data_IF_473552296288
#
_entry.id   IF_473552296288
#
_cell.length_a   1.000
_cell.length_b   1.000
_cell.length_c   1.000
_cell.angle_alpha   90.00
_cell.angle_beta   90.00
_cell.angle_gamma   90.00
#
_symmetry.space_group_name_H-M   'P 1'
#
loop_
_entity.id
_entity.type
_entity.pdbx_description
1 polymer ?
#
# COMPACT_ATOMS: atom_id res chain seq x y z
N UNK A 1 11.07 -26.29 14.83
CA UNK A 1 11.88 -26.77 15.82
C UNK A 1 13.67 -26.06 15.38
N UNK A 2 13.92 -24.70 15.74
CA UNK A 2 15.19 -24.85 16.16
C UNK A 2 16.05 -25.21 17.64
N UNK A 3 16.75 -26.22 16.60
CA UNK A 3 17.53 -26.53 17.99
C UNK A 3 19.39 -26.09 17.65
N UNK A 4 19.80 -25.54 18.65
CA UNK A 4 20.88 -25.61 19.08
C UNK A 4 21.24 -24.07 18.76
N UNK A 5 21.92 -23.36 20.33
CA UNK A 5 22.69 -22.13 20.18
C UNK A 5 23.87 -22.34 19.90
N UNK A 6 24.72 -21.62 19.33
CA UNK A 6 26.43 -21.50 19.67
C UNK A 6 26.49 -20.70 20.19
N UNK A 7 26.56 -19.89 21.59
CA UNK A 7 27.38 -18.64 22.25
C UNK A 7 28.49 -18.82 21.40
N UNK A 8 28.51 -17.38 20.59
CA UNK A 8 29.54 -16.82 20.06
C UNK A 8 29.77 -17.09 18.73
N UNK A 9 29.12 -16.88 17.92
CA UNK A 9 29.27 -16.77 16.36
C UNK A 9 29.66 -15.37 15.93
N UNK A 10 31.07 -15.79 15.69
CA UNK A 10 31.56 -13.87 14.83
C UNK A 10 31.29 -14.24 13.39
N UNK A 11 30.97 -13.78 12.58
CA UNK A 11 31.01 -13.57 11.27
C UNK A 11 31.56 -12.50 10.59
N UNK A 12 32.77 -12.84 9.77
CA UNK A 12 33.56 -11.70 9.07
C UNK A 12 33.57 -11.86 7.82
N UNK A 13 33.07 -10.32 6.86
CA UNK A 13 32.86 -10.76 5.54
C UNK A 13 34.37 -9.43 5.03
N UNK A 14 34.98 -10.07 4.46
CA UNK A 14 36.03 -9.61 3.30
C UNK A 14 35.39 -9.64 2.06
N UNK A 15 35.36 -8.38 1.42
CA UNK A 15 35.16 -8.28 -0.74
C UNK A 15 35.94 -7.62 -0.97
N UNK A 16 37.01 -7.81 -1.85
CA UNK A 16 38.08 -7.11 -2.32
C UNK A 16 37.77 -7.18 -3.80
N UNK A 17 37.16 -6.14 -5.00
CA UNK A 17 37.37 -6.59 -5.85
C UNK A 17 38.41 -5.77 -6.66
N UNK A 18 39.26 -6.11 -7.54
CA UNK A 18 40.17 -5.01 -8.22
C UNK A 18 40.05 -4.71 -9.36
N UNK A 19 40.04 -3.23 -9.34
CA UNK A 19 39.35 -2.72 -10.30
C UNK A 19 39.70 -0.85 -9.67
N UNK A 20 39.99 0.05 -10.58
CA UNK A 20 39.86 1.57 -9.93
C UNK A 20 38.38 2.05 -9.95
N UNK A 21 37.33 1.52 -9.94
CA UNK A 21 36.07 1.35 -9.68
C UNK A 21 35.20 0.58 -8.00
N UNK A 22 36.36 -0.33 -7.59
CA UNK A 22 36.10 -0.95 -6.54
C UNK A 22 35.22 -0.65 -5.50
N UNK A 23 34.61 -1.50 -4.53
CA UNK A 23 34.42 -0.58 -2.97
C UNK A 23 34.98 -2.15 -2.36
N UNK A 24 35.75 -1.59 -1.39
CA UNK A 24 36.50 -1.90 -0.71
C UNK A 24 35.68 -2.39 0.47
N UNK A 25 35.02 -4.01 1.26
CA UNK A 25 34.11 -4.11 2.26
C UNK A 25 34.22 -4.48 3.26
N UNK A 26 34.88 -4.34 4.18
CA UNK A 26 35.30 -5.42 5.77
C UNK A 26 34.36 -4.90 6.68
N UNK A 27 34.01 -6.31 7.75
CA UNK A 27 33.04 -6.02 8.25
C UNK A 27 32.99 -7.41 9.29
N UNK A 28 33.15 -6.78 10.72
CA UNK A 28 32.35 -7.99 11.58
C UNK A 28 31.09 -8.27 12.02
N UNK A 29 30.64 -9.39 12.70
CA UNK A 29 29.22 -9.19 13.72
C UNK A 29 29.84 -10.44 14.60
N UNK A 30 29.18 -9.66 16.00
CA UNK A 30 29.46 -11.28 16.83
C UNK A 30 27.58 -10.69 17.65
N UNK A 31 27.75 -12.10 18.01
CA UNK A 31 26.45 -12.38 18.76
C UNK A 31 26.49 -13.39 20.17
N UNK A 32 25.82 -12.85 21.29
CA UNK A 32 26.03 -13.14 22.20
C UNK A 32 24.36 -12.63 23.21
N UNK A 33 23.83 -13.62 23.91
CA UNK A 33 22.54 -12.95 25.27
C UNK A 33 21.42 -12.75 24.39
N UNK A 34 21.44 -13.44 22.92
CA UNK A 34 20.19 -12.69 21.96
C UNK A 34 20.47 -11.68 21.46
N UNK A 35 21.75 -10.57 21.61
CA UNK A 35 22.16 -9.27 21.01
C UNK A 35 22.90 -9.74 19.87
N UNK A 36 23.20 -9.01 18.83
CA UNK A 36 24.40 -8.66 18.00
C UNK A 36 24.58 -7.62 17.73
N UNK A 37 26.35 -7.26 18.07
CA UNK A 37 26.60 -6.40 17.60
C UNK A 37 27.62 -6.46 16.05
N UNK A 38 27.45 -5.00 15.40
CA UNK A 38 28.09 -5.24 14.30
C UNK A 38 29.24 -4.29 13.81
N UNK A 39 30.05 -4.26 12.87
CA UNK A 39 31.25 -3.12 12.96
C UNK A 39 31.37 -3.69 11.37
N UNK A 40 31.52 -2.66 10.12
CA UNK A 40 32.15 -2.24 9.07
C UNK A 40 32.36 -1.28 8.48
N UNK A 41 32.97 -1.33 7.78
CA UNK A 41 33.55 -0.01 6.97
C UNK A 41 33.68 -0.65 5.22
N UNK A 42 33.13 0.51 4.08
CA UNK A 42 33.29 0.29 2.64
C UNK A 42 33.84 1.84 2.56
N UNK A 43 35.41 1.31 1.36
CA UNK A 43 35.86 2.64 0.98
C UNK A 43 34.97 2.38 -0.42
N UNK A 44 34.58 4.08 -0.73
CA UNK A 44 34.06 3.89 -2.03
C UNK A 44 35.23 4.08 -3.31
N UNK A 45 35.14 4.19 -4.70
CA UNK A 45 35.75 4.28 -5.66
C UNK A 45 37.02 5.57 -5.78
N UNK A 46 36.31 6.92 -5.23
CA UNK A 46 37.27 8.06 -4.56
C UNK A 46 38.23 7.90 -3.50
N UNK A 47 37.91 6.96 -2.88
CA UNK A 47 38.73 6.89 -1.53
C UNK A 47 38.00 6.78 -0.56
N UNK A 48 36.71 7.42 -0.66
CA UNK A 48 36.02 7.97 0.46
C UNK A 48 35.51 7.01 1.67
N UNK A 49 36.00 6.26 3.17
CA UNK A 49 35.63 5.73 3.91
C UNK A 49 34.40 5.87 4.40
N UNK A 50 33.17 5.56 4.58
CA UNK A 50 32.21 4.80 5.27
C UNK A 50 32.27 4.34 6.24
N UNK A 51 31.88 4.08 7.67
CA UNK A 51 31.66 3.45 8.66
C UNK A 51 30.50 3.14 9.00
N UNK A 52 30.23 1.83 9.42
CA UNK A 52 28.52 1.50 10.63
C UNK A 52 29.47 0.29 11.63
N UNK A 53 28.48 1.43 12.63
CA UNK A 53 28.69 0.32 14.15
C UNK A 53 27.59 0.37 14.69
N UNK A 54 26.78 -0.45 14.93
CA UNK A 54 25.37 -1.00 15.62
C UNK A 54 25.47 -2.16 16.26
N UNK A 55 23.85 -2.41 16.34
CA UNK A 55 24.21 -3.20 17.60
C UNK A 55 22.04 -4.29 17.18
N UNK A 56 21.72 -4.75 16.87
CA UNK A 56 20.61 -5.70 16.69
C UNK A 56 19.92 -6.21 18.01
N UNK A 57 19.41 -6.30 19.12
CA UNK A 57 18.93 -7.41 20.23
C UNK A 57 17.20 -7.91 20.07
N UNK A 58 16.84 -9.30 20.27
CA UNK A 58 15.62 -9.81 19.80
C UNK A 58 15.12 -9.47 21.89
N UNK A 59 14.70 -8.79 21.94
CA UNK A 59 13.76 -8.28 22.91
C UNK A 59 12.35 -9.26 23.38
N UNK A 60 12.19 -10.17 22.16
CA UNK A 60 10.65 -10.91 22.58
C UNK A 60 10.57 -12.23 21.38
N UNK A 61 10.05 -13.34 21.76
CA UNK A 61 9.53 -13.54 20.25
C UNK A 61 8.92 -13.33 19.21
N UNK A 62 9.53 -12.78 17.83
CA UNK A 62 9.17 -12.01 16.99
C UNK A 62 9.62 -10.36 17.27
N UNK A 63 9.69 -10.29 18.20
CA UNK A 63 10.35 -8.68 18.44
C UNK A 63 11.53 -8.55 18.42
N UNK A 64 12.40 -7.49 17.55
CA UNK A 64 13.57 -7.12 17.20
C UNK A 64 13.63 -5.95 17.60
N UNK A 65 14.97 -4.81 18.16
CA UNK A 65 15.26 -3.56 18.45
C UNK A 65 17.01 -3.62 17.36
N UNK A 66 17.00 -2.52 16.49
CA UNK A 66 18.30 -2.04 16.81
C UNK A 66 19.01 -0.66 16.32
N UNK A 67 19.82 -0.03 16.80
CA UNK A 67 20.47 0.68 16.67
C UNK A 67 21.85 0.87 16.31
N UNK A 68 22.82 2.21 16.26
CA UNK A 68 23.68 2.33 15.53
C UNK A 68 24.06 3.68 15.15
N UNK A 69 25.22 3.90 14.98
CA UNK A 69 26.08 5.22 13.93
C UNK A 69 26.91 4.52 12.57
N UNK A 70 26.55 5.36 11.61
CA UNK A 70 27.16 5.64 10.14
C UNK A 70 27.89 6.37 10.61
N UNK A 71 29.51 6.48 9.75
CA UNK A 71 29.72 8.01 9.70
C UNK A 71 30.24 8.34 8.19
N UNK A 72 30.12 8.82 7.79
CA UNK A 72 30.55 9.35 6.28
C UNK A 72 31.98 9.24 5.93
N UNK A 73 31.85 9.62 4.63
CA UNK A 73 33.56 10.13 4.30
C UNK A 73 33.83 11.31 4.75
N UNK A 74 32.95 12.47 4.94
CA UNK A 74 33.05 13.97 5.48
C UNK A 74 32.89 13.97 6.93
N UNK A 75 33.41 12.94 7.08
CA UNK A 75 32.79 12.66 9.43
C UNK A 75 31.65 12.66 9.39
N UNK A 76 30.82 13.03 8.91
CA UNK A 76 29.18 13.23 9.15
C UNK A 76 28.20 11.99 9.85
N UNK A 77 28.32 11.84 10.75
CA UNK A 77 27.18 11.20 11.60
C UNK A 77 26.35 11.22 11.80
N UNK A 78 25.39 9.84 10.97
CA UNK A 78 24.30 9.51 11.07
C UNK A 78 23.81 8.13 12.04
N UNK A 79 23.08 8.61 13.30
CA UNK A 79 22.55 7.92 14.13
C UNK A 79 21.60 7.15 13.65
N UNK A 80 21.10 5.99 13.52
CA UNK A 80 19.92 5.20 13.42
C UNK A 80 19.45 4.43 14.26
N UNK A 81 18.53 3.69 14.22
CA UNK A 81 17.57 3.05 14.93
C UNK A 81 16.23 2.50 14.42
N UNK A 82 15.53 1.48 14.92
CA UNK A 82 14.28 0.83 14.40
C UNK A 82 14.05 -0.69 15.68
N UNK A 83 12.38 -0.76 15.36
CA UNK A 83 11.83 -2.15 15.92
C UNK A 83 11.08 -2.53 15.02
N UNK A 84 11.37 -4.65 14.83
CA UNK A 84 10.65 -4.88 14.30
C UNK A 84 9.80 -5.90 15.10
N UNK A 85 8.41 -6.17 14.93
CA UNK A 85 7.24 -6.73 15.83
C UNK A 85 6.76 -7.94 14.42
N UNK A 86 6.68 -8.86 15.15
CA UNK A 86 5.84 -10.23 14.13
C UNK A 86 5.07 -10.65 15.29
N UNK A 87 3.65 -10.49 14.90
CA UNK A 87 3.05 -11.00 16.16
C UNK A 87 1.15 -11.12 15.12
N UNK A 88 1.04 -12.32 14.98
CA UNK A 88 -0.59 -12.32 14.49
C UNK A 88 -0.76 -12.20 13.17
N UNK A 89 0.28 -12.89 12.71
CA UNK A 89 -0.06 -12.48 11.21
C UNK A 89 0.36 -11.15 10.61
N UNK A 90 0.58 -10.17 11.30
CA UNK A 90 1.18 -9.09 11.11
C UNK A 90 2.73 -9.12 11.64
N UNK A 91 3.58 -8.17 10.67
CA UNK A 91 5.00 -7.84 11.20
C UNK A 91 5.13 -6.88 10.77
N UNK A 92 5.39 -5.87 11.73
CA UNK A 92 5.49 -4.25 11.66
C UNK A 92 7.07 -3.97 11.95
N UNK A 93 7.39 -2.81 11.06
CA UNK A 93 8.60 -2.16 11.66
C UNK A 93 8.98 -0.58 11.34
N UNK A 94 9.46 -0.21 12.29
CA UNK A 94 10.00 1.38 12.25
C UNK A 94 11.03 1.80 12.52
N UNK A 95 11.90 2.61 11.55
CA UNK A 95 13.29 3.08 11.86
C UNK A 95 13.24 4.62 11.56
N UNK A 96 14.13 4.97 12.76
CA UNK A 96 14.52 6.55 12.38
C UNK A 96 16.11 6.69 12.11
N UNK A 97 16.20 7.58 11.22
CA UNK A 97 17.63 8.00 10.94
C UNK A 97 18.01 9.87 11.02
N UNK A 98 18.93 10.06 11.98
CA UNK A 98 18.99 11.68 12.10
C UNK A 98 20.65 11.59 11.80
N UNK A 99 20.76 12.75 10.17
CA UNK A 99 21.66 12.99 10.01
C UNK A 99 22.71 13.96 10.40
N UNK A 100 23.81 14.40 10.18
CA UNK A 100 24.64 15.79 11.11
C UNK A 100 23.97 16.68 11.21
N UNK A 101 22.99 17.83 10.92
CA UNK A 101 22.02 18.30 10.91
C UNK A 101 21.00 18.62 11.68
N UNK A 102 21.03 17.39 12.51
CA UNK A 102 19.62 17.12 13.39
C UNK A 102 18.42 16.36 12.59
N UNK A 103 18.47 16.77 11.26
CA UNK A 103 17.74 16.34 10.68
C UNK A 103 17.64 14.84 10.43
N UNK A 104 15.84 14.15 10.96
CA UNK A 104 15.75 12.84 10.50
C UNK A 104 14.86 12.80 10.02
N UNK A 105 14.98 11.89 9.42
CA UNK A 105 13.79 10.99 8.34
C UNK A 105 13.19 9.32 9.08
N UNK A 106 11.99 9.24 9.19
CA UNK A 106 11.09 7.89 9.79
C UNK A 106 10.65 7.40 8.90
N UNK A 107 10.82 5.74 9.00
CA UNK A 107 10.63 5.15 8.18
C UNK A 107 9.66 3.96 9.14
N UNK A 108 8.11 3.63 8.82
CA UNK A 108 7.48 2.67 9.07
C UNK A 108 6.54 1.77 7.96
N UNK A 109 6.56 1.09 8.13
CA UNK A 109 5.53 -0.43 7.33
C UNK A 109 5.26 -1.73 8.10
N UNK A 110 4.27 -2.17 7.65
CA UNK A 110 3.82 -3.33 7.73
C UNK A 110 3.62 -4.50 6.85
N UNK A 111 2.85 -5.51 7.09
CA UNK A 111 2.77 -6.57 6.31
C UNK A 111 1.96 -7.27 7.27
N UNK A 112 0.57 -7.69 6.62
CA UNK A 112 -0.05 -8.50 7.74
C UNK A 112 -0.37 -9.78 6.47
N UNK A 113 -0.66 -10.95 6.86
CA UNK A 113 -1.32 -12.21 6.36
C UNK A 113 -2.29 -12.10 6.99
N UNK A 114 -3.88 -12.22 6.61
CA UNK A 114 -5.26 -12.51 7.15
C UNK A 114 -5.64 -14.06 7.38
N UNK A 115 -5.00 -14.27 6.05
CA UNK A 115 -5.84 -15.57 5.13
C UNK A 115 -4.94 -15.93 4.30
N UNK A 116 -5.23 -17.11 3.75
CA UNK A 116 -4.16 -17.93 2.48
C UNK A 116 -4.76 -17.48 1.00
N UNK A 117 -3.79 -16.19 0.71
CA UNK A 117 -4.03 -15.70 -0.44
C UNK A 117 -4.48 -14.06 -0.39
N UNK A 118 -4.30 -13.83 1.23
CA UNK A 118 -5.00 -12.38 1.38
C UNK A 118 -4.08 -11.80 2.34
N UNK A 119 -3.15 -11.00 1.74
CA UNK A 119 -2.13 -9.99 1.90
C UNK A 119 -2.49 -8.13 2.06
N UNK A 120 -2.21 -7.74 2.84
CA UNK A 120 -1.89 -6.06 3.21
C UNK A 120 -0.85 -5.62 3.46
N UNK A 121 -0.14 -4.75 3.05
CA UNK A 121 1.23 -4.12 3.16
C UNK A 121 1.02 -2.33 3.38
N UNK A 122 1.75 -1.60 4.27
CA UNK A 122 1.84 -0.22 4.06
C UNK A 122 3.21 0.35 4.57
N UNK A 123 3.66 1.18 4.38
CA UNK A 123 4.52 1.68 4.40
C UNK A 123 4.74 3.22 4.33
N UNK A 124 5.86 4.14 5.09
CA UNK A 124 5.32 5.72 4.88
C UNK A 124 6.86 5.58 5.08
N UNK A 125 7.55 6.54 4.62
CA UNK A 125 8.74 7.82 5.03
C UNK A 125 8.60 8.66 5.20
N UNK A 126 8.68 9.53 6.38
CA UNK A 126 8.44 11.02 6.86
C UNK A 126 9.86 11.28 7.00
N UNK A 127 10.18 12.51 6.25
CA UNK A 127 11.25 13.85 6.22
C UNK A 127 10.94 15.16 6.47
N UNK A 128 11.98 16.33 6.17
CA UNK A 128 12.06 17.29 6.46
C UNK A 128 11.14 17.86 5.18
N UNK A 129 11.08 16.79 4.05
CA UNK A 129 10.60 16.66 2.83
C UNK A 129 9.63 16.85 2.35
N UNK A 130 8.09 16.37 3.57
CA UNK A 130 7.35 15.58 3.30
C UNK A 130 7.02 14.35 3.65
N UNK A 131 5.85 13.46 3.52
CA UNK A 131 5.96 12.07 3.65
C UNK A 131 5.46 11.25 2.18
N UNK A 132 5.93 10.56 2.48
CA UNK A 132 5.39 9.16 1.52
C UNK A 132 5.05 8.38 1.74
N UNK A 133 3.45 7.57 1.17
CA UNK A 133 2.80 6.47 2.16
C UNK A 133 3.05 5.54 0.65
N UNK A 134 3.17 4.00 1.09
CA UNK A 134 2.69 3.09 0.15
C UNK A 134 1.47 2.25 0.63
N UNK A 135 0.63 2.04 -0.07
CA UNK A 135 -0.57 0.91 0.68
C UNK A 135 -0.51 0.04 -0.34
N UNK A 136 -0.51 -1.30 0.00
CA UNK A 136 -0.65 -2.63 -1.00
C UNK A 136 -1.75 -3.87 -0.82
N UNK A 137 -2.45 -4.48 -1.24
CA UNK A 137 -3.76 -5.78 -0.93
C UNK A 137 -3.33 -6.34 -1.82
N UNK A 138 -3.34 -7.95 -1.64
CA UNK A 138 -3.64 -8.67 -2.21
C UNK A 138 -5.10 -9.74 -2.29
N UNK A 139 -5.77 -10.04 -2.98
CA UNK A 139 -6.72 -10.89 -2.48
C UNK A 139 -6.38 -12.11 -3.47
N UNK A 140 -6.86 -13.32 -3.34
CA UNK A 140 -6.64 -14.20 -4.18
C UNK A 140 -7.57 -15.14 -3.85
N UNK A 141 -8.67 -15.52 -4.65
CA UNK A 141 -9.62 -17.00 -4.49
C UNK A 141 -9.14 -17.90 -5.34
N UNK A 142 -9.56 -18.89 -5.54
CA UNK A 142 -9.63 -20.89 -5.88
C UNK A 142 -8.77 -20.42 -7.66
N UNK A 143 -9.63 -19.36 -8.03
CA UNK A 143 -9.44 -18.93 -9.26
C UNK A 143 -9.03 -17.55 -10.31
N UNK A 144 -8.67 -16.86 -9.22
CA UNK A 144 -8.46 -15.25 -9.40
C UNK A 144 -7.67 -15.02 -7.92
N UNK A 145 -7.09 -13.61 -8.86
CA UNK A 145 -6.17 -13.00 -7.82
C UNK A 145 -6.07 -11.34 -8.38
N UNK A 146 -6.44 -10.46 -7.27
CA UNK A 146 -6.40 -9.00 -7.64
C UNK A 146 -5.24 -8.89 -6.68
N UNK A 147 -4.12 -7.55 -6.99
CA UNK A 147 -2.83 -7.05 -6.40
C UNK A 147 -3.24 -5.73 -6.79
N UNK A 148 -3.62 -4.78 -6.14
CA UNK A 148 -3.80 -2.66 -5.16
C UNK A 148 -2.51 -2.60 -4.86
N UNK A 149 -2.03 -1.19 -5.32
CA UNK A 149 -1.44 -0.81 -5.12
C UNK A 149 -1.14 0.76 -4.80
N UNK A 150 -0.96 1.64 -4.25
CA UNK A 150 -1.18 3.06 -4.12
C UNK A 150 -0.08 3.76 -3.32
N UNK A 151 0.95 4.36 -3.91
CA UNK A 151 2.18 5.00 -4.08
C UNK A 151 1.38 6.86 -3.66
N UNK A 152 1.09 7.13 -2.58
CA UNK A 152 0.91 9.15 -2.30
C UNK A 152 2.47 9.08 -2.13
N UNK A 153 3.18 10.56 -2.71
CA UNK A 153 4.02 11.89 -1.89
C UNK A 153 3.22 13.00 -1.54
N UNK A 154 4.50 13.79 -1.68
CA UNK A 154 4.29 15.12 -1.19
C UNK A 154 3.13 15.72 -2.45
N UNK A 155 2.50 16.76 -1.89
CA UNK A 155 1.55 17.69 -2.48
C UNK A 155 0.24 16.68 -3.51
N UNK A 156 0.27 15.78 -2.40
CA UNK A 156 -1.27 15.05 -2.77
C UNK A 156 -1.19 14.22 -4.27
N UNK A 157 0.12 13.99 -4.73
CA UNK A 157 0.46 13.23 -5.85
C UNK A 157 0.47 11.75 -5.54
N UNK A 158 -0.13 10.88 -6.84
CA UNK A 158 -0.55 9.77 -6.14
C UNK A 158 -0.21 8.86 -7.49
N UNK A 159 0.46 7.88 -7.08
CA UNK A 159 0.20 6.41 -8.69
C UNK A 159 -0.12 5.19 -8.03
N UNK A 160 -1.14 5.13 -8.65
CA UNK A 160 -2.20 3.64 -8.11
C UNK A 160 -2.00 2.54 -9.30
N UNK A 161 -1.56 1.20 -8.88
CA UNK A 161 -1.83 -0.08 -9.56
C UNK A 161 -2.84 -0.82 -9.81
N UNK A 162 -3.41 -1.41 -10.40
CA UNK A 162 -4.22 -2.72 -9.92
C UNK A 162 -4.09 -4.13 -10.76
N UNK A 163 -3.75 -4.86 -10.76
CA UNK A 163 -3.47 -6.12 -11.00
C UNK A 163 -4.25 -7.29 -11.14
N UNK A 164 -4.99 -7.75 -12.27
CA UNK A 164 -5.62 -9.12 -11.60
C UNK A 164 -4.78 -10.64 -12.78
N UNK A 165 -5.70 -11.17 -12.16
CA UNK A 165 -5.14 -13.08 -12.56
C UNK A 165 -6.38 -13.65 -12.88
N UNK A 166 -6.83 -14.13 -13.92
CA UNK A 166 -8.08 -15.17 -13.76
C UNK A 166 -7.38 -16.28 -14.26
N UNK A 167 -7.92 -17.52 -13.49
CA UNK A 167 -7.62 -18.98 -14.71
C UNK A 167 -8.75 -18.81 -14.87
N UNK A 168 -8.83 -19.17 -16.50
CA UNK A 168 -9.86 -19.08 -17.47
C UNK A 168 -10.21 -20.91 -17.80
N UNK A 169 -8.93 -21.36 -17.63
CA UNK A 169 -9.17 -23.14 -17.74
C UNK A 169 -7.39 -23.55 -17.33
N UNK A 170 -7.42 -24.88 -17.09
CA UNK A 170 -6.82 -25.62 -16.51
C UNK A 170 -5.06 -25.13 -17.29
N UNK A 171 -4.55 -24.77 -16.91
CA UNK A 171 -2.96 -24.29 -17.52
C UNK A 171 -3.37 -23.01 -18.23
N UNK A 172 -4.42 -21.87 -18.51
CA UNK A 172 -4.41 -21.00 -19.10
C UNK A 172 -4.61 -19.64 -18.08
N UNK A 173 -4.22 -19.01 -17.87
CA UNK A 173 -4.18 -17.82 -17.01
C UNK A 173 -4.37 -16.19 -18.05
N UNK A 174 -5.11 -15.31 -18.04
CA UNK A 174 -5.77 -14.10 -18.13
C UNK A 174 -5.26 -13.08 -17.43
N UNK A 175 -4.47 -12.02 -17.73
CA UNK A 175 -4.23 -10.80 -16.74
C UNK A 175 -4.44 -9.48 -17.27
N UNK A 176 -4.69 -8.56 -16.19
CA UNK A 176 -4.69 -7.39 -16.51
C UNK A 176 -3.62 -6.56 -15.70
N UNK A 177 -3.36 -5.26 -15.95
CA UNK A 177 -2.45 -4.41 -15.64
C UNK A 177 -2.66 -2.96 -15.64
N UNK A 178 -3.79 -2.27 -15.17
CA UNK A 178 -3.51 -0.90 -14.59
C UNK A 178 -2.56 -0.05 -14.04
N UNK A 179 -2.27 1.06 -14.59
CA UNK A 179 -1.87 2.07 -13.75
C UNK A 179 -2.08 3.58 -13.63
N UNK A 180 -2.87 4.06 -12.69
CA UNK A 180 -2.97 5.56 -13.14
C UNK A 180 -2.05 6.65 -12.00
N UNK A 181 -1.71 7.56 -13.49
CA UNK A 181 -0.45 8.25 -12.88
C UNK A 181 -0.91 9.24 -11.61
N UNK A 182 0.07 10.11 -11.37
CA UNK A 182 -0.28 11.46 -10.79
C UNK A 182 -1.37 12.40 -11.14
N UNK A 183 -1.42 12.29 -12.76
CA UNK A 183 -1.87 13.05 -13.37
C UNK A 183 -3.48 12.93 -13.81
N UNK A 184 -3.80 11.74 -13.05
CA UNK A 184 -4.84 11.01 -13.71
C UNK A 184 -4.75 10.16 -14.64
N UNK A 185 -4.29 10.40 -15.52
CA UNK A 185 -4.15 9.12 -16.77
C UNK A 185 -3.53 7.97 -16.22
N UNK A 186 -4.64 7.26 -17.31
CA UNK A 186 -4.52 6.11 -16.81
C UNK A 186 -4.23 4.64 -18.08
N UNK A 187 -2.86 3.80 -17.82
CA UNK A 187 -2.19 2.91 -18.89
C UNK A 187 -2.94 1.47 -18.33
N UNK A 188 -3.78 0.85 -19.11
CA UNK A 188 -3.95 -0.28 -19.08
C UNK A 188 -3.37 -1.20 -20.07
N UNK A 189 -3.00 -2.54 -19.30
CA UNK A 189 -2.19 -3.87 -20.12
C UNK A 189 -2.82 -4.50 -19.99
N UNK A 190 -2.77 -5.89 -20.80
CA UNK A 190 -3.51 -7.34 -20.56
C UNK A 190 -3.04 -7.93 -21.55
N UNK A 191 -2.68 -9.57 -21.15
CA UNK A 191 -2.52 -10.62 -22.09
C UNK A 191 -2.99 -12.44 -21.34
N UNK A 192 -2.80 -13.03 -22.36
CA UNK A 192 -3.47 -14.46 -22.02
C UNK A 192 -1.88 -15.28 -21.81
N UNK A 193 -1.71 -15.97 -20.99
CA UNK A 193 -0.48 -17.28 -20.59
C UNK A 193 -1.78 -18.44 -20.79
N UNK A 194 -0.50 -19.36 -21.48
CA UNK A 194 -0.86 -20.67 -21.31
C UNK A 194 0.04 -21.60 -21.14
N UNK A 195 0.28 -22.68 -19.98
CA UNK A 195 1.21 -23.55 -19.41
C UNK A 195 1.51 -24.46 -20.31
N UNK A 196 2.27 -24.43 -21.04
CA UNK A 196 2.90 -25.83 -21.65
C UNK A 196 4.13 -25.61 -22.64
N UNK A 197 5.04 -26.46 -23.74
CA UNK A 197 6.11 -26.28 -24.29
C UNK A 197 6.00 -25.04 -24.94
N UNK A 198 7.09 -23.84 -25.96
CA UNK A 198 6.58 -22.95 -26.30
C UNK A 198 5.95 -23.37 -27.67
N UNK A 199 4.49 -23.17 -27.93
CA UNK A 199 3.96 -23.05 -29.04
C UNK A 199 4.10 -21.81 -29.36
N UNK A 200 4.83 -20.84 -30.70
CA UNK A 200 4.73 -20.10 -31.10
C UNK A 200 3.22 -19.65 -31.48
N UNK A 201 2.84 -18.68 -30.30
CA UNK A 201 1.79 -18.56 -31.14
C UNK A 201 1.73 -16.18 -30.46
N UNK A 202 1.97 -16.21 -31.81
CA UNK A 202 1.74 -14.67 -31.94
C UNK A 202 0.15 -14.14 -31.06
N UNK A 203 0.40 -13.97 -29.79
CA UNK A 203 -0.26 -12.98 -29.30
C UNK A 203 -0.15 -11.74 -30.19
N UNK A 204 -1.28 -11.28 -31.13
CA UNK A 204 -1.01 -9.98 -31.11
C UNK A 204 -1.28 -9.28 -30.63
N UNK A 205 -0.16 -7.82 -30.02
CA UNK A 205 -0.36 -6.83 -29.31
C UNK A 205 -1.86 -5.61 -29.94
N UNK A 206 -2.53 -5.81 -29.26
CA UNK A 206 -3.82 -4.76 -29.75
C UNK A 206 -3.25 -3.30 -30.50
N UNK A 207 -3.64 -2.60 -30.95
CA UNK A 207 -3.37 -0.92 -31.39
C UNK A 207 -2.61 -0.51 -30.18
N UNK A 208 -2.38 0.62 -30.03
CA UNK A 208 -2.21 1.81 -28.96
C UNK A 208 -3.23 2.65 -28.83
N UNK A 209 -3.08 2.82 -27.38
CA UNK A 209 -3.79 4.19 -26.79
C UNK A 209 -4.78 4.46 -27.37
N UNK A 210 -6.10 4.32 -26.97
CA UNK A 210 -7.00 5.34 -26.62
C UNK A 210 -7.35 6.32 -25.83
N UNK A 211 -6.82 7.05 -26.35
CA UNK A 211 -7.30 8.10 -24.84
C UNK A 211 -8.63 8.47 -25.21
N UNK A 212 -9.11 8.08 -24.05
CA UNK A 212 -10.70 8.54 -23.95
C UNK A 212 -11.28 9.56 -23.39
N UNK A 213 -11.81 10.81 -23.73
CA UNK A 213 -12.51 11.65 -22.58
C UNK A 213 -13.21 11.39 -21.72
N UNK A 214 -13.55 12.05 -20.78
CA UNK A 214 -14.00 11.44 -19.53
C UNK A 214 -15.59 10.98 -19.81
N UNK A 215 -16.10 9.52 -19.91
CA UNK A 215 -17.12 9.25 -19.53
C UNK A 215 -17.70 9.33 -18.45
N UNK A 216 -18.68 10.11 -17.91
CA UNK A 216 -19.47 10.49 -16.93
C UNK A 216 -19.79 8.75 -16.16
N UNK A 217 -19.37 8.21 -15.20
CA UNK A 217 -19.94 7.03 -15.01
C UNK A 217 -21.47 7.26 -14.06
N UNK A 218 -22.31 7.47 -15.06
CA UNK A 218 -23.38 7.09 -14.31
C UNK A 218 -23.65 5.87 -13.00
N UNK A 219 -24.10 6.02 -12.31
CA UNK A 219 -24.23 5.33 -11.00
C UNK A 219 -24.54 3.65 -11.42
N UNK A 220 -24.35 2.77 -10.69
CA UNK A 220 -24.53 1.14 -11.59
C UNK A 220 -26.15 1.16 -11.18
N UNK A 221 -26.61 0.66 -12.38
CA UNK A 221 -28.64 0.40 -12.50
C UNK A 221 -28.25 -1.07 -11.73
N UNK A 222 -28.63 -1.25 -10.41
CA UNK A 222 -28.92 -2.13 -9.73
C UNK A 222 -29.86 -2.93 -10.38
N UNK A 223 -29.64 -4.24 -10.42
CA UNK A 223 -30.21 -5.58 -11.68
C UNK A 223 -31.37 -5.63 -11.07
N UNK A 224 -32.85 -5.84 -11.05
CA UNK A 224 -33.77 -6.32 -10.28
C UNK A 224 -33.56 -7.49 -9.71
N UNK A 225 -33.35 -7.29 -8.01
CA UNK A 225 -34.02 -9.08 -7.29
C UNK A 225 -34.51 -10.09 -7.92
N UNK A 226 -33.77 -11.50 -7.78
CA UNK A 226 -34.75 -12.34 -7.98
C UNK A 226 -36.23 -12.44 -7.11
N UNK A 227 -37.39 -11.99 -7.99
CA UNK A 227 -38.72 -12.35 -7.46
C UNK A 227 -38.76 -13.49 -7.02
N UNK A 228 -38.81 -13.63 -5.32
CA UNK A 228 -39.54 -14.65 -4.86
C UNK A 228 -40.98 -14.68 -4.65
N UNK A 229 -41.38 -15.67 -5.56
CA UNK A 229 -42.96 -15.61 -6.31
C UNK A 229 -43.26 -15.98 -4.34
N UNK A 230 -43.83 -15.52 -3.73
CA UNK A 230 -45.28 -15.89 -2.70
C UNK A 230 -45.94 -16.16 -2.85
N UNK A 231 -46.64 -17.30 -1.78
CA UNK A 231 -48.02 -17.59 -2.76
C UNK A 231 -49.38 -16.28 -2.07
N UNK A 232 -50.45 -16.23 -3.17
CA UNK A 232 -51.00 -15.35 -3.26
C UNK A 232 -51.58 -15.00 -1.38
N UNK A 233 -50.99 -13.53 -1.20
CA UNK A 233 -51.62 -12.78 -0.55
C UNK A 233 -53.19 -12.71 -0.41
N UNK A 234 -53.83 -12.79 0.03
CA UNK A 234 -55.48 -12.25 -0.02
C UNK A 234 -55.12 -10.68 0.12
N UNK A 235 -55.63 -9.93 -0.21
CA UNK A 235 -55.51 -8.62 0.23
C UNK A 235 -57.12 -8.09 0.71
N UNK A 236 -57.47 -7.44 2.04
CA UNK A 236 -58.33 -7.15 2.07
C UNK A 236 -58.91 -5.43 1.17
N UNK A 237 -60.16 -5.62 0.54
CA UNK A 237 -60.81 -4.05 0.05
C UNK A 237 -59.89 -2.99 0.65
N UNK A 238 -59.56 -1.20 0.33
CA UNK A 238 -59.11 -0.39 0.80
C UNK A 238 -60.30 0.06 1.68
N UNK A 239 -59.81 0.08 2.97
CA UNK A 239 -60.93 1.10 3.64
C UNK A 239 -60.85 2.94 2.69
N UNK A 240 -62.39 3.03 2.73
CA UNK A 240 -62.83 4.48 2.36
C UNK A 240 -62.19 5.52 3.19
N UNK A 241 -61.53 6.36 3.22
CA UNK A 241 -61.51 7.83 3.72
C UNK A 241 -62.39 8.18 4.36
N UNK A 242 -62.30 9.43 5.45
CA UNK A 242 -63.54 9.88 5.77
C UNK A 242 -63.38 11.40 5.37
N UNK A 243 -64.56 11.73 4.76
CA UNK A 243 -65.01 12.88 4.39
C UNK A 243 -64.53 14.38 5.45
N UNK A 244 -63.85 14.95 5.15
CA UNK A 244 -63.02 15.69 5.69
C UNK A 244 -63.77 17.60 5.45
N UNK A 245 -64.60 17.99 6.38
CA UNK A 245 -65.40 18.69 6.21
C UNK A 245 -64.62 20.60 6.30
N UNK A 246 -64.68 21.11 5.16
CA UNK A 246 -64.02 21.95 5.76
C UNK A 246 -64.43 23.18 6.04
N UNK A 247 -64.19 23.71 7.10
CA UNK A 247 -64.59 25.22 7.72
C UNK A 247 -64.97 26.17 6.58
N UNK A 248 -65.73 26.95 6.92
CA UNK A 248 -66.60 27.85 5.97
C UNK A 248 -65.78 29.54 6.25
N UNK A 249 -65.80 30.60 5.05
CA UNK A 249 -64.55 31.51 5.01
C UNK A 249 -65.43 32.74 6.06
N UNK A 250 -64.19 33.46 6.95
CA UNK A 250 -64.79 34.38 7.37
C UNK A 250 -64.45 35.56 6.80
N UNK A 251 -65.09 36.80 6.63
CA UNK A 251 -65.85 37.75 5.95
C UNK A 251 -64.04 39.32 6.19
N UNK A 252 -64.03 39.44 4.86
CA UNK A 252 -63.03 40.33 4.61
C UNK A 252 -63.14 41.64 5.49
N UNK A 253 -61.63 42.04 5.85
CA UNK A 253 -61.50 43.49 6.72
C UNK A 253 -61.22 44.26 5.46
N UNK A 254 -62.06 45.08 5.39
CA UNK A 254 -61.25 46.71 4.79
C UNK A 254 -60.16 47.25 5.34
N UNK A 255 -59.28 47.77 5.13
CA UNK A 255 -58.17 48.66 4.99
C UNK A 255 -57.80 49.75 4.05
N UNK A 256 -58.68 50.98 4.95
CA UNK A 256 -58.12 52.43 4.79
C UNK A 256 -57.84 52.90 4.09
N UNK A 257 -56.95 53.32 2.90
CA UNK A 257 -55.76 54.04 2.58
C UNK A 257 -55.59 55.36 3.08
N UNK A 258 -54.37 55.86 3.35
CA UNK A 258 -53.71 57.29 4.01
C UNK A 258 -54.36 58.23 3.05
N UNK A 259 -54.73 59.41 3.17
CA UNK A 259 -54.96 60.77 3.00
C UNK A 259 -53.25 61.00 2.63
N UNK A 260 -52.77 61.28 1.19
CA UNK A 260 -51.95 62.43 0.82
C UNK A 260 -52.41 63.82 0.86
N UNK A 261 -51.31 64.35 1.24
CA UNK A 261 -51.59 66.26 1.33
C UNK A 261 -50.67 66.57 0.28
N UNK A 262 -51.53 67.49 -0.60
CA UNK A 262 -50.82 68.73 -0.91
C UNK A 262 -52.15 69.41 -1.64
#
# INVERSE_FOLDING_TARGET
MFAGNPAHAGVFRYEAFALRTAYHRAGFASCSGGSCTHEGGAIGPFGGLTTNRGTVARTGPGQFTHSGTAVGPDGGQYVHGGTTSCSGGTCARSNSVTGPNGRTIDASSSVTRSALGQFSSSRTVSGPNGTYSHSAATNCGYVWCTHSATTSGPDSRTVSHTNTAVRVAPGVVASSHSVTGPHGNTVVTGGVTVAGPPRVGIVTTGPAVAVLPPVAVLPPVVAPAPVVVLPPVIVPPPAVPPLVATPTPAPAAAINAPRAST
#
